data_IF_225415160718
#
_entry.id   IF_225415160718
#
_cell.length_a   1.000
_cell.length_b   1.000
_cell.length_c   1.000
_cell.angle_alpha   90.00
_cell.angle_beta   90.00
_cell.angle_gamma   90.00
#
_symmetry.space_group_name_H-M   'P 1'
#
loop_
_entity.id
_entity.type
_entity.pdbx_description
1 polymer ?
#
# COMPACT_ATOMS: atom_id res chain seq x y z
N UNK A 1 17.42 16.58 -15.40
CA UNK A 1 17.36 15.14 -15.57
C UNK A 1 16.29 14.42 -16.22
N UNK A 2 15.06 14.41 -16.68
CA UNK A 2 13.96 14.28 -17.01
C UNK A 2 14.56 13.47 -18.49
N UNK A 3 14.65 14.01 -19.65
CA UNK A 3 14.94 13.46 -21.14
C UNK A 3 15.97 12.80 -21.29
N UNK A 4 17.62 12.94 -20.24
CA UNK A 4 19.00 12.40 -20.22
C UNK A 4 18.84 11.00 -19.70
N UNK A 5 17.43 10.33 -18.18
CA UNK A 5 18.10 9.27 -18.06
C UNK A 5 16.70 8.35 -18.79
N UNK A 6 16.36 8.66 -19.42
CA UNK A 6 14.85 8.28 -20.05
C UNK A 6 15.50 6.74 -21.10
N UNK A 7 16.38 5.89 -20.55
CA UNK A 7 16.53 4.90 -21.48
C UNK A 7 15.40 4.08 -21.89
N UNK A 8 15.24 3.23 -22.71
CA UNK A 8 14.40 2.00 -23.42
C UNK A 8 14.39 0.66 -22.05
N UNK A 9 15.52 0.57 -21.90
CA UNK A 9 15.87 -0.52 -20.41
C UNK A 9 15.15 0.14 -19.29
N UNK A 10 15.38 1.44 -18.62
CA UNK A 10 14.80 1.93 -17.75
C UNK A 10 13.31 1.79 -17.54
N UNK A 11 12.57 1.98 -18.87
CA UNK A 11 10.90 2.14 -19.12
C UNK A 11 10.77 0.51 -18.66
N UNK A 12 11.32 -0.11 -19.40
CA UNK A 12 11.01 -2.04 -19.32
C UNK A 12 11.41 -2.11 -18.18
N UNK A 13 11.88 -2.02 -17.53
CA UNK A 13 12.77 -2.18 -15.68
C UNK A 13 11.66 -1.79 -14.86
N UNK A 14 11.34 -0.38 -14.96
CA UNK A 14 9.88 0.25 -14.57
C UNK A 14 8.90 -0.37 -14.74
N UNK A 15 8.13 -0.69 -15.90
CA UNK A 15 7.40 -1.61 -16.33
C UNK A 15 6.79 -2.77 -15.55
N UNK A 16 8.08 -4.09 -15.56
CA UNK A 16 7.75 -4.98 -15.36
C UNK A 16 7.98 -4.91 -13.62
N UNK A 17 8.67 -4.01 -13.30
CA UNK A 17 8.82 -4.01 -11.27
C UNK A 17 7.12 -3.52 -11.42
N UNK A 18 6.50 -3.17 -11.99
CA UNK A 18 5.03 -2.23 -11.85
C UNK A 18 4.27 -3.37 -12.02
N UNK A 19 3.90 -4.40 -12.94
CA UNK A 19 3.74 -5.53 -13.28
C UNK A 19 3.71 -6.36 -12.43
N UNK A 20 4.64 -6.83 -12.08
CA UNK A 20 5.11 -7.90 -10.85
C UNK A 20 4.60 -7.68 -9.61
N UNK A 21 4.66 -6.65 -9.16
CA UNK A 21 4.76 -5.97 -7.95
C UNK A 21 2.93 -5.88 -8.04
N UNK A 22 2.61 -5.62 -9.12
CA UNK A 22 0.62 -5.11 -8.97
C UNK A 22 -0.20 -6.50 -8.86
N UNK A 23 0.55 -7.64 -9.70
CA UNK A 23 -0.05 -8.65 -10.32
C UNK A 23 -0.22 -9.61 -9.29
N UNK A 24 1.21 -9.76 -8.36
CA UNK A 24 1.18 -10.71 -7.27
C UNK A 24 0.09 -10.26 -6.09
N UNK A 25 -0.07 -9.04 -5.56
CA UNK A 25 -0.31 -8.61 -4.18
C UNK A 25 -1.74 -7.79 -4.38
N UNK A 26 -2.23 -7.60 -5.73
CA UNK A 26 -4.23 -7.10 -5.84
C UNK A 26 -5.00 -8.02 -5.35
N UNK A 27 -4.68 -9.74 -5.30
CA UNK A 27 -5.43 -10.30 -4.77
C UNK A 27 -6.10 -10.43 -3.52
N UNK A 28 -5.48 -9.77 -2.64
CA UNK A 28 -6.35 -9.66 -1.59
C UNK A 28 -6.42 -7.89 -1.21
N UNK A 29 -6.51 -7.43 -2.85
CA UNK A 29 -7.60 -5.65 -2.57
C UNK A 29 -8.67 -6.22 -2.50
N UNK A 30 -8.57 -7.52 -4.11
CA UNK A 30 -9.92 -8.19 -4.20
C UNK A 30 -10.66 -8.29 -3.28
N UNK A 31 -9.95 -9.56 -2.76
CA UNK A 31 -10.44 -10.41 -1.39
C UNK A 31 -11.28 -9.43 -0.37
N UNK A 32 -10.65 -8.07 0.05
CA UNK A 32 -10.50 -7.51 1.02
C UNK A 32 -12.41 -6.31 0.97
N UNK A 33 -12.37 -5.94 -0.81
CA UNK A 33 -13.85 -5.37 -1.17
C UNK A 33 -14.62 -6.41 -1.59
N UNK A 34 -14.62 -7.64 -1.58
CA UNK A 34 -15.37 -8.61 -2.20
C UNK A 34 -16.05 -9.10 -0.37
N UNK A 35 -15.21 -9.18 0.53
CA UNK A 35 -15.89 -9.25 2.18
C UNK A 35 -16.37 -8.18 2.46
N UNK A 36 -16.31 -6.88 1.66
CA UNK A 36 -17.33 -5.64 2.13
C UNK A 36 -17.98 -6.00 1.34
N UNK A 37 -18.45 -6.42 0.37
CA UNK A 37 -19.87 -6.94 -0.83
C UNK A 37 -19.48 -5.69 -1.27
N UNK A 38 -18.27 -5.18 -1.98
CA UNK A 38 -18.36 -4.19 -2.89
C UNK A 38 -18.60 -4.83 -4.38
N UNK A 39 -19.36 -3.98 -4.77
CA UNK A 39 -19.56 -4.43 -6.52
C UNK A 39 -18.17 -4.26 -7.30
N UNK A 40 -18.32 -4.68 -8.67
CA UNK A 40 -17.37 -4.95 -9.40
C UNK A 40 -16.91 -3.51 -10.06
N UNK A 41 -17.46 -2.33 -9.89
CA UNK A 41 -17.37 -0.68 -9.97
C UNK A 41 -16.64 -0.23 -9.10
N UNK A 42 -17.43 -0.69 -7.72
CA UNK A 42 -16.42 0.07 -6.39
C UNK A 42 -15.01 -0.64 -6.36
N UNK A 43 -14.65 -2.07 -6.72
CA UNK A 43 -13.19 -2.47 -6.68
C UNK A 43 -12.76 -1.76 -7.65
N UNK A 44 -13.37 -1.75 -8.57
CA UNK A 44 -12.52 -0.95 -10.13
C UNK A 44 -11.87 0.15 -9.58
N UNK A 45 -12.91 1.51 -8.71
CA UNK A 45 -12.82 2.26 -7.89
C UNK A 45 -11.28 2.45 -7.27
N UNK A 46 -11.67 1.22 -6.62
CA UNK A 46 -10.33 1.18 -5.00
C UNK A 46 -8.82 1.11 -5.76
N UNK A 47 -8.88 0.11 -6.88
CA UNK A 47 -7.94 -0.36 -7.66
C UNK A 47 -7.64 1.16 -8.47
N UNK A 48 -8.12 1.49 -8.90
CA UNK A 48 -7.74 3.14 -9.48
C UNK A 48 -7.14 3.84 -8.68
N UNK A 49 -7.98 4.46 -7.15
CA UNK A 49 -7.42 5.24 -6.31
C UNK A 49 -6.06 4.64 -5.49
N UNK A 50 -5.66 3.47 -5.38
CA UNK A 50 -4.32 2.93 -5.12
C UNK A 50 -3.58 2.76 -6.16
N UNK A 51 -4.27 2.74 -7.83
CA UNK A 51 -2.97 2.95 -9.19
C UNK A 51 -2.05 4.37 -8.72
N UNK A 52 -3.69 5.02 -8.72
CA UNK A 52 -3.11 6.97 -9.14
C UNK A 52 -2.20 7.43 -7.40
N UNK A 53 -2.28 7.01 -6.78
CA UNK A 53 -2.24 7.07 -5.10
C UNK A 53 -0.48 6.26 -5.25
N UNK A 54 0.35 5.33 -5.95
CA UNK A 54 1.48 4.98 -5.91
C UNK A 54 1.95 5.56 -7.04
N UNK A 55 1.42 5.81 -7.98
CA UNK A 55 2.09 6.86 -9.17
C UNK A 55 2.44 7.89 -8.51
N UNK A 56 1.72 8.90 -8.45
CA UNK A 56 1.45 9.98 -7.27
C UNK A 56 2.90 9.96 -6.54
N UNK A 57 2.69 9.22 -5.32
CA UNK A 57 3.90 9.35 -5.10
C UNK A 57 5.43 8.85 -5.50
N UNK A 58 5.21 7.28 -5.96
CA UNK A 58 6.48 7.00 -6.87
C UNK A 58 7.06 8.47 -7.51
N UNK A 59 6.06 9.01 -8.21
CA UNK A 59 6.81 10.06 -9.30
C UNK A 59 7.25 11.34 -8.39
N UNK A 60 6.46 12.00 -7.32
CA UNK A 60 6.52 12.80 -6.54
C UNK A 60 7.99 12.92 -5.88
N UNK A 61 7.77 11.41 -5.27
CA UNK A 61 9.11 11.86 -4.00
C UNK A 61 10.35 11.17 -4.76
N UNK A 62 10.29 10.42 -6.11
CA UNK A 62 11.63 10.22 -7.15
C UNK A 62 12.21 11.49 -7.44
N UNK A 63 10.94 12.53 -7.76
CA UNK A 63 11.71 13.89 -8.11
C UNK A 63 12.01 14.58 -7.11
N UNK A 64 11.74 15.10 -6.12
CA UNK A 64 12.01 15.45 -5.60
C UNK A 64 13.20 15.13 -4.33
N UNK A 65 13.43 14.10 -4.24
CA UNK A 65 14.83 13.13 -3.78
C UNK A 65 15.23 12.92 -4.91
N UNK A 66 15.30 13.50 -5.82
CA UNK A 66 16.12 13.07 -7.55
C UNK A 66 16.57 12.01 -7.12
N UNK A 67 16.07 10.65 -6.46
CA UNK A 67 16.28 9.18 -6.77
C UNK A 67 15.13 8.19 -6.92
N UNK A 68 15.49 6.78 -7.72
CA UNK A 68 14.17 6.23 -7.97
C UNK A 68 13.75 5.75 -6.51
N UNK A 69 12.69 6.19 -6.01
CA UNK A 69 12.02 6.12 -4.89
C UNK A 69 10.46 4.94 -5.79
N UNK A 70 10.39 3.81 -4.95
CA UNK A 70 9.60 3.03 -5.04
C UNK A 70 8.64 2.88 -3.41
N UNK A 71 7.22 3.52 -3.84
CA UNK A 71 6.31 3.44 -2.78
C UNK A 71 5.62 1.81 -2.69
N UNK A 72 5.56 1.23 -1.70
CA UNK A 72 4.74 0.10 -1.66
C UNK A 72 3.35 0.48 -0.72
N UNK A 73 2.71 -0.71 -0.77
CA UNK A 73 1.75 -0.22 -0.03
C UNK A 73 1.49 -1.55 1.17
N UNK A 74 1.11 -1.16 2.39
CA UNK A 74 1.10 -2.72 3.60
C UNK A 74 0.67 -3.71 3.16
N UNK A 75 0.40 -4.30 2.37
CA UNK A 75 -0.22 -5.72 2.07
C UNK A 75 -0.43 -6.60 3.32
N UNK A 76 0.26 -6.66 4.55
CA UNK A 76 -0.57 -7.23 5.78
C UNK A 76 -1.12 -6.35 6.61
N UNK A 77 -0.62 -5.05 6.31
CA UNK A 77 -1.83 -4.25 6.91
C UNK A 77 -3.27 -4.63 6.32
N UNK A 78 -3.70 -4.01 4.82
CA UNK A 78 -4.67 -4.55 4.29
C UNK A 78 -4.97 -5.40 4.22
N UNK A 79 -4.52 -7.19 4.49
CA UNK A 79 -5.02 -8.51 4.42
C UNK A 79 -5.83 -8.17 6.44
N UNK A 80 -5.17 -7.24 7.45
CA UNK A 80 -5.62 -7.64 8.48
C UNK A 80 -6.97 -6.67 8.88
N UNK A 81 -6.62 -5.59 7.91
CA UNK A 81 -8.21 -4.57 7.96
C UNK A 81 -9.05 -5.70 7.40
N UNK A 82 -8.67 -6.11 5.99
CA UNK A 82 -9.30 -6.93 5.28
C UNK A 82 -11.16 -7.54 5.67
N UNK A 83 -9.92 -8.55 6.77
CA UNK A 83 -10.56 -9.69 7.71
C UNK A 83 -11.34 -8.70 8.91
N UNK A 84 -11.52 -8.03 9.28
CA UNK A 84 -12.02 -7.01 10.69
C UNK A 84 -12.97 -6.57 10.06
N UNK A 85 -13.25 -6.72 8.81
CA UNK A 85 -14.63 -5.64 7.99
C UNK A 85 -15.80 -6.49 7.74
N UNK A 86 -15.84 -7.50 8.57
CA UNK A 86 -17.13 -8.32 8.34
C UNK A 86 -18.31 -7.50 9.00
N UNK A 87 -19.14 -7.33 8.43
CA UNK A 87 -20.60 -7.07 8.97
C UNK A 87 -20.40 -5.26 8.59
N UNK A 88 -19.83 -4.65 8.53
CA UNK A 88 -19.48 -2.80 7.74
C UNK A 88 -20.20 -2.69 6.56
N UNK A 89 -20.63 -1.42 6.48
CA UNK A 89 -20.96 -1.31 4.97
C UNK A 89 -19.61 -0.47 4.17
N UNK A 90 -19.86 -0.62 2.92
CA UNK A 90 -18.36 0.03 1.71
C UNK A 90 -18.12 1.29 2.23
N UNK A 91 -19.01 1.82 2.79
CA UNK A 91 -18.69 3.64 3.34
C UNK A 91 -17.71 3.65 4.61
N UNK A 92 -18.29 2.85 5.28
CA UNK A 92 -17.42 2.48 6.84
C UNK A 92 -16.47 1.81 6.57
N UNK A 93 -15.92 0.40 5.77
CA UNK A 93 -14.53 0.25 5.49
C UNK A 93 -14.01 1.01 4.63
N UNK A 94 -14.19 2.11 3.70
CA UNK A 94 -13.38 3.04 3.41
C UNK A 94 -12.89 4.27 4.12
N UNK A 95 -14.24 4.50 5.17
CA UNK A 95 -13.63 5.27 6.34
C UNK A 95 -12.53 4.94 7.12
N UNK A 96 -12.23 3.44 7.65
CA UNK A 96 -11.49 2.94 8.09
C UNK A 96 -9.67 3.13 7.31
N UNK A 97 -10.35 2.51 6.28
CA UNK A 97 -9.17 2.56 5.19
C UNK A 97 -8.19 3.87 5.28
N UNK A 98 -9.32 4.86 5.06
CA UNK A 98 -8.69 6.16 5.02
C UNK A 98 -7.92 7.00 6.46
N UNK A 99 -9.01 6.62 7.52
CA UNK A 99 -8.11 6.67 8.89
C UNK A 99 -7.10 6.84 9.08
N UNK A 100 -6.78 5.24 8.43
CA UNK A 100 -5.74 4.19 9.29
C UNK A 100 -4.61 4.67 8.28
N UNK A 101 -4.94 5.64 6.90
CA UNK A 101 -3.83 5.68 6.18
C UNK A 101 -3.53 7.11 6.36
N UNK A 102 -4.83 8.10 7.35
CA UNK A 102 -3.83 9.37 7.69
C UNK A 102 -2.83 9.26 8.83
N UNK A 103 -3.33 8.22 9.72
CA UNK A 103 -2.73 7.90 11.03
C UNK A 103 -1.36 7.19 9.90
N UNK A 104 -1.68 6.55 9.73
CA UNK A 104 0.23 5.88 9.15
C UNK A 104 0.77 7.10 8.47
N UNK A 105 0.25 8.17 7.88
CA UNK A 105 0.95 9.44 7.36
C UNK A 105 1.48 10.09 8.38
N UNK A 106 0.49 10.54 9.47
CA UNK A 106 0.92 11.22 10.30
C UNK A 106 2.78 10.84 11.46
N UNK A 107 1.76 9.10 11.75
CA UNK A 107 3.38 8.65 12.32
C UNK A 107 4.10 8.54 11.42
N UNK A 108 4.02 8.30 10.08
CA UNK A 108 5.25 9.11 9.15
C UNK A 108 6.37 10.41 9.13
N UNK A 109 5.80 11.27 8.49
CA UNK A 109 5.64 12.57 8.96
C UNK A 109 6.34 12.35 10.25
N UNK A 110 5.80 12.50 11.45
CA UNK A 110 6.19 13.02 12.69
C UNK A 110 7.79 12.28 12.91
N UNK A 111 8.13 11.32 11.62
CA UNK A 111 9.60 10.61 12.38
C UNK A 111 9.23 9.64 14.10
N UNK A 112 8.21 9.53 14.03
CA UNK A 112 7.71 8.49 15.51
C UNK A 112 7.90 6.65 14.78
N UNK A 113 7.77 7.01 13.95
CA UNK A 113 7.82 5.42 13.40
C UNK A 113 9.34 4.25 14.21
N UNK A 114 9.88 5.39 13.53
CA UNK A 114 11.54 4.51 14.12
C UNK A 114 11.45 4.64 15.79
N UNK A 115 11.20 5.63 16.49
CA UNK A 115 10.78 5.56 17.89
C UNK A 115 9.73 4.59 18.51
N UNK A 116 8.74 4.29 17.63
CA UNK A 116 7.87 3.01 18.20
C UNK A 116 7.96 1.89 17.69
N UNK A 117 9.11 1.35 16.55
CA UNK A 117 9.38 -0.16 16.18
C UNK A 117 11.01 -0.45 17.12
N UNK A 118 11.51 0.86 17.75
CA UNK A 118 12.66 0.36 18.66
C UNK A 118 11.96 0.25 20.02
N UNK A 119 10.91 0.11 19.97
CA UNK A 119 9.63 -0.42 21.05
C UNK A 119 9.16 -1.76 21.34
N UNK A 120 9.55 -2.20 20.14
CA UNK A 120 8.85 -3.17 19.91
C UNK A 120 10.06 -4.98 19.89
N UNK A 121 10.18 -5.09 21.12
CA UNK A 121 10.52 -6.67 20.87
C UNK A 121 10.74 -7.92 19.80
N UNK A 122 11.88 -7.94 19.69
CA UNK A 122 12.03 -8.96 18.28
C UNK A 122 11.48 -9.98 18.19
N UNK A 123 11.11 -10.77 19.44
CA UNK A 123 9.89 -12.30 19.27
C UNK A 123 8.32 -11.72 19.36
N UNK A 124 8.24 -10.29 19.52
CA UNK A 124 6.61 -9.83 19.02
C UNK A 124 6.48 -9.47 17.89
N UNK A 125 7.95 -8.71 17.09
CA UNK A 125 7.61 -9.02 15.51
C UNK A 125 7.82 -10.16 14.98
N UNK A 126 8.03 -10.94 15.62
CA UNK A 126 8.43 -12.41 14.81
C UNK A 126 6.73 -12.93 15.04
N UNK A 127 6.74 -13.12 16.26
CA UNK A 127 5.04 -13.70 16.24
C UNK A 127 4.01 -12.79 15.18
N UNK A 128 4.13 -10.96 15.40
CA UNK A 128 3.23 -10.78 14.63
C UNK A 128 3.60 -10.97 13.29
N UNK A 129 4.49 -11.58 12.18
CA UNK A 129 5.04 -11.19 11.13
C UNK A 129 4.47 -13.24 11.38
N UNK A 130 4.31 -14.27 11.94
CA UNK A 130 3.92 -15.28 11.29
C UNK A 130 2.23 -15.45 11.75
N UNK A 131 1.73 -14.32 12.48
CA UNK A 131 0.21 -14.51 12.59
C UNK A 131 -0.15 -13.44 11.14
N UNK A 132 0.29 -12.56 10.54
CA UNK A 132 -0.28 -12.46 9.39
C UNK A 132 -0.20 -13.43 8.40
N UNK A 133 0.90 -14.50 8.68
CA UNK A 133 1.24 -15.42 7.35
C UNK A 133 0.23 -17.15 7.05
N UNK A 134 -0.82 -16.94 8.63
CA UNK A 134 -1.65 -18.12 9.18
C UNK A 134 -3.15 -17.29 8.86
#
# INVERSE_FOLDING_TARGET
MLVKDLSLSAVVAGFVAVLVGFASSVAIVFQAASAAGASNEVMASWLLALGIGMAATCIGLSWYYKAPVITAWSTPGAALLATSLQGLTIEQATGVFIFTAALGLIIGISGWFEKLTKLIPLPLASAMLAGILL
#
